data_IF_313080336022
#
_entry.id   IF_313080336022
#
_cell.length_a   1.000
_cell.length_b   1.000
_cell.length_c   1.000
_cell.angle_alpha   90.00
_cell.angle_beta   90.00
_cell.angle_gamma   90.00
#
_symmetry.space_group_name_H-M   'P 1'
#
loop_
_entity.id
_entity.type
_entity.pdbx_description
1 polymer ?
#
# COMPACT_ATOMS: atom_id res chain seq x y z
N UNK A 1 24.43 18.69 -34.42
CA UNK A 1 24.14 17.88 -33.38
C UNK A 1 22.69 18.22 -32.94
N UNK A 2 21.82 19.39 -33.38
CA UNK A 2 20.57 19.38 -33.31
C UNK A 2 19.79 18.05 -33.35
N UNK A 3 19.78 17.81 -34.63
CA UNK A 3 19.00 16.52 -35.14
C UNK A 3 19.18 15.04 -34.15
N UNK A 4 20.19 14.91 -33.54
CA UNK A 4 20.53 13.72 -33.06
C UNK A 4 19.70 14.11 -31.49
N UNK A 5 19.82 15.05 -31.14
CA UNK A 5 18.97 15.23 -29.68
C UNK A 5 17.61 15.14 -30.16
N UNK A 6 16.80 15.88 -30.96
CA UNK A 6 15.60 15.47 -31.17
C UNK A 6 15.30 14.09 -31.62
N UNK A 7 16.27 13.37 -32.25
CA UNK A 7 15.93 12.03 -32.58
C UNK A 7 16.09 10.99 -31.67
N UNK A 8 17.16 11.47 -30.17
CA UNK A 8 17.28 10.79 -28.84
C UNK A 8 15.95 10.68 -27.96
N UNK A 9 15.62 11.85 -28.37
CA UNK A 9 14.22 12.55 -27.20
C UNK A 9 12.78 12.25 -27.92
N UNK A 10 13.12 11.32 -29.16
CA UNK A 10 12.20 10.78 -29.68
C UNK A 10 10.97 11.69 -30.26
N UNK A 11 11.70 13.22 -30.59
CA UNK A 11 10.32 13.80 -30.59
C UNK A 11 10.15 14.27 -32.11
N UNK A 12 11.00 14.46 -32.98
CA UNK A 12 11.24 14.00 -34.56
C UNK A 12 10.37 15.21 -35.41
N UNK A 13 10.90 16.20 -35.34
CA UNK A 13 10.10 17.68 -35.43
C UNK A 13 10.29 17.82 -37.19
N UNK A 14 11.17 16.98 -37.97
CA UNK A 14 11.02 16.63 -39.53
C UNK A 14 11.48 18.07 -40.25
N UNK A 15 12.06 19.03 -39.06
CA UNK A 15 12.70 19.80 -39.96
C UNK A 15 14.07 20.22 -40.94
N UNK A 16 14.85 18.89 -40.46
CA UNK A 16 16.01 18.42 -40.97
C UNK A 16 16.30 17.01 -40.94
N UNK A 17 16.60 16.08 -42.20
CA UNK A 17 16.39 15.19 -42.57
C UNK A 17 17.42 14.37 -43.24
N UNK A 18 17.92 13.34 -42.61
CA UNK A 18 18.96 12.47 -43.25
C UNK A 18 19.04 12.34 -44.57
N UNK A 19 19.33 12.21 -45.66
CA UNK A 19 19.13 11.76 -47.11
C UNK A 19 20.18 11.05 -47.32
N UNK A 20 21.39 10.32 -46.74
CA UNK A 20 22.37 9.56 -46.82
C UNK A 20 21.73 8.32 -45.96
N UNK A 21 22.20 7.38 -46.74
CA UNK A 21 22.15 5.61 -46.57
C UNK A 21 22.42 5.70 -45.01
N UNK A 22 24.42 6.32 -45.06
CA UNK A 22 24.69 6.28 -43.14
C UNK A 22 24.28 7.10 -42.63
N UNK A 23 23.38 8.46 -42.77
CA UNK A 23 22.93 8.88 -41.28
C UNK A 23 21.46 8.82 -41.41
N UNK A 24 21.17 7.68 -42.16
CA UNK A 24 19.65 6.89 -41.58
C UNK A 24 19.69 5.81 -40.73
N UNK A 25 21.03 5.26 -41.01
CA UNK A 25 21.04 3.83 -40.20
C UNK A 25 21.85 5.11 -38.68
N UNK A 26 22.75 5.84 -38.31
CA UNK A 26 22.74 6.84 -37.15
C UNK A 26 21.67 7.22 -36.54
N UNK A 27 20.94 7.91 -37.41
CA UNK A 27 19.38 8.27 -36.77
C UNK A 27 18.54 7.02 -35.98
N UNK A 28 18.46 5.89 -36.45
CA UNK A 28 17.87 4.58 -36.14
C UNK A 28 18.86 4.21 -35.38
N UNK A 29 19.85 4.26 -35.10
CA UNK A 29 20.69 3.70 -33.72
C UNK A 29 20.42 5.02 -32.74
N UNK A 30 20.35 6.03 -33.00
CA UNK A 30 20.51 7.27 -32.33
C UNK A 30 18.87 6.95 -31.29
N UNK A 31 17.98 7.07 -32.21
CA UNK A 31 16.47 6.37 -31.54
C UNK A 31 16.20 5.21 -30.84
N UNK A 32 17.26 4.12 -30.80
CA UNK A 32 17.27 3.34 -29.85
C UNK A 32 17.37 3.60 -28.69
N UNK A 33 19.00 3.87 -29.08
CA UNK A 33 19.57 4.20 -27.66
C UNK A 33 18.89 5.47 -27.13
N UNK A 34 18.41 6.22 -27.60
CA UNK A 34 17.46 7.04 -26.83
C UNK A 34 16.22 6.50 -25.77
N UNK A 35 15.33 5.76 -26.70
CA UNK A 35 14.16 4.80 -25.97
C UNK A 35 15.03 3.61 -25.02
N UNK A 36 16.20 3.14 -25.15
CA UNK A 36 16.91 1.92 -23.87
C UNK A 36 16.93 3.40 -23.02
N UNK A 37 17.14 4.56 -23.21
CA UNK A 37 18.09 5.50 -21.84
C UNK A 37 16.90 6.01 -21.27
N UNK A 38 15.50 6.43 -22.08
CA UNK A 38 14.66 6.17 -21.16
C UNK A 38 13.93 5.63 -20.68
N UNK A 39 13.88 4.21 -21.42
CA UNK A 39 13.41 3.06 -19.93
C UNK A 39 14.58 2.99 -19.08
N UNK A 40 15.75 3.61 -19.24
CA UNK A 40 16.25 3.10 -17.68
C UNK A 40 16.24 4.27 -17.01
N UNK A 41 16.21 4.93 -17.38
CA UNK A 41 15.72 6.24 -16.73
C UNK A 41 14.64 6.41 -15.64
N UNK A 42 12.90 5.64 -16.54
CA UNK A 42 11.99 5.39 -15.61
C UNK A 42 12.23 4.40 -14.44
N UNK A 43 12.58 3.24 -15.17
CA UNK A 43 12.57 1.94 -14.03
C UNK A 43 13.85 2.71 -13.07
N UNK A 44 14.61 4.02 -12.76
CA UNK A 44 15.55 3.99 -11.77
C UNK A 44 14.67 4.98 -11.07
N UNK A 45 13.87 6.06 -11.86
CA UNK A 45 13.10 6.84 -11.25
C UNK A 45 11.86 6.03 -10.43
N UNK A 46 11.28 5.06 -10.94
CA UNK A 46 10.46 3.81 -10.35
C UNK A 46 10.85 3.37 -8.85
N UNK A 47 11.76 3.10 -8.37
CA UNK A 47 12.56 2.76 -7.90
C UNK A 47 12.93 3.41 -6.78
N UNK A 48 13.53 4.91 -7.31
CA UNK A 48 13.38 5.97 -6.11
C UNK A 48 12.35 6.76 -5.77
N UNK A 49 11.43 6.56 -6.17
CA UNK A 49 10.04 6.77 -5.95
C UNK A 49 9.50 5.66 -4.68
N UNK A 50 9.43 4.55 -4.82
CA UNK A 50 9.31 3.02 -4.21
C UNK A 50 9.82 3.34 -2.69
N UNK A 51 8.57 4.25 -1.90
CA UNK A 51 9.05 4.04 -0.50
C UNK A 51 9.93 2.71 0.38
N UNK A 52 10.19 3.18 1.23
CA UNK A 52 11.63 2.11 2.09
C UNK A 52 10.29 1.18 3.07
N UNK A 53 10.82 -0.26 3.51
CA UNK A 53 10.24 -0.46 4.85
C UNK A 53 9.66 0.30 5.85
N UNK A 54 10.95 0.89 6.17
CA UNK A 54 10.79 2.03 7.56
C UNK A 54 9.90 3.55 7.37
N UNK A 55 10.17 3.93 6.25
CA UNK A 55 9.18 4.96 5.35
C UNK A 55 7.26 4.55 5.81
N UNK A 56 6.91 3.26 4.71
CA UNK A 56 5.84 2.70 4.42
C UNK A 56 5.73 2.82 6.20
N UNK A 57 6.35 2.04 7.31
CA UNK A 57 5.73 1.89 8.69
C UNK A 57 5.28 3.41 9.61
N UNK A 58 6.17 4.29 9.18
CA UNK A 58 6.36 5.70 9.66
C UNK A 58 5.33 6.47 9.37
N UNK A 59 4.74 6.29 7.76
CA UNK A 59 3.44 6.58 6.99
C UNK A 59 2.21 6.45 7.33
N UNK A 60 2.01 4.77 7.64
CA UNK A 60 1.17 4.15 8.12
C UNK A 60 0.68 4.81 9.32
N UNK A 61 2.15 4.79 10.40
CA UNK A 61 1.67 5.26 11.68
C UNK A 61 0.84 6.50 11.93
N UNK A 62 1.70 7.63 10.81
CA UNK A 62 1.06 8.83 11.10
C UNK A 62 -0.24 9.11 10.50
N UNK A 63 -0.64 8.08 9.53
CA UNK A 63 -2.21 8.09 8.71
C UNK A 63 -3.16 7.62 9.96
N UNK A 64 -3.16 6.15 10.33
CA UNK A 64 -3.38 5.82 11.68
C UNK A 64 -3.82 7.28 12.70
N UNK A 65 -2.63 7.39 13.18
CA UNK A 65 -2.81 8.77 14.26
C UNK A 65 -4.03 9.91 13.88
N UNK A 66 -3.91 10.42 12.19
CA UNK A 66 -4.51 11.48 11.39
C UNK A 66 -6.33 10.93 11.45
N UNK A 67 -6.25 9.42 10.95
CA UNK A 67 -7.54 8.95 11.13
C UNK A 67 -8.30 8.50 12.36
N UNK A 68 -7.96 8.57 13.38
CA UNK A 68 -7.74 8.58 14.47
C UNK A 68 -8.30 9.58 15.62
N UNK A 69 -7.84 10.99 15.33
CA UNK A 69 -8.03 12.61 15.09
C UNK A 69 -9.46 12.70 14.39
N UNK A 70 -9.47 12.09 12.94
CA UNK A 70 -10.70 12.49 12.19
C UNK A 70 -11.73 12.09 13.04
N UNK A 71 -11.91 10.34 13.41
CA UNK A 71 -12.66 9.86 14.32
C UNK A 71 -13.54 10.11 14.58
N UNK A 72 -12.27 10.67 15.67
CA UNK A 72 -12.87 11.78 17.29
C UNK A 72 -13.27 12.76 17.00
N UNK A 73 -13.18 13.35 16.10
CA UNK A 73 -14.04 15.14 15.72
C UNK A 73 -15.28 14.68 14.90
N UNK A 74 -15.29 13.50 13.90
CA UNK A 74 -16.30 13.08 13.55
C UNK A 74 -17.76 12.91 14.42
N UNK A 75 -17.46 12.00 15.34
CA UNK A 75 -18.21 11.62 16.46
C UNK A 75 -18.86 13.04 17.57
N UNK A 76 -17.76 13.91 17.60
CA UNK A 76 -17.81 15.13 18.49
C UNK A 76 -19.06 15.73 18.03
N UNK A 77 -18.44 15.42 16.56
CA UNK A 77 -19.86 16.94 15.95
C UNK A 77 -21.47 15.80 15.15
N UNK A 78 -21.35 14.19 15.58
CA UNK A 78 -22.71 13.52 15.35
C UNK A 78 -22.86 13.81 16.63
N UNK A 79 -22.01 13.93 17.94
CA UNK A 79 -23.32 14.34 19.19
C UNK A 79 -23.52 15.62 19.71
N UNK A 80 -22.83 16.67 19.05
CA UNK A 80 -23.11 17.79 19.18
C UNK A 80 -24.59 18.66 18.11
N UNK A 81 -24.30 17.53 17.30
CA UNK A 81 -25.50 18.40 16.23
C UNK A 81 -26.94 17.43 16.22
N UNK A 82 -26.73 16.02 17.23
CA UNK A 82 -27.37 15.22 18.16
C UNK A 82 -27.87 16.23 18.76
N UNK A 83 -27.87 17.01 19.76
CA UNK A 83 -28.39 17.52 20.90
C UNK A 83 -28.65 19.02 20.38
N UNK A 84 -28.51 19.44 19.26
CA UNK A 84 -28.81 20.94 18.95
C UNK A 84 -30.20 20.51 18.16
N UNK A 85 -30.28 19.32 17.45
CA UNK A 85 -31.74 19.20 17.00
C UNK A 85 -32.56 19.02 17.68
N UNK A 86 -31.73 18.47 19.13
CA UNK A 86 -32.84 18.30 20.33
C UNK A 86 -33.21 19.17 21.26
N UNK A 87 -32.51 20.62 20.99
CA UNK A 87 -32.79 21.80 21.51
C UNK A 87 -33.43 22.29 21.17
N UNK A 88 -33.40 22.30 19.58
CA UNK A 88 -34.11 23.25 18.86
C UNK A 88 -35.56 22.17 18.27
N UNK A 89 -35.54 21.20 19.13
CA UNK A 89 -37.18 21.04 18.81
C UNK A 89 -38.21 20.53 19.77
N UNK A 90 -37.12 20.14 21.05
CA UNK A 90 -38.19 20.09 22.66
C UNK A 90 -37.72 20.92 23.66
N UNK A 91 -36.78 21.59 23.48
CA UNK A 91 -36.29 22.73 24.68
C UNK A 91 -36.90 23.95 24.34
N UNK A 92 -37.82 24.66 23.13
CA UNK A 92 -37.82 25.90 22.56
C UNK A 92 -39.51 25.65 22.70
N UNK A 93 -40.13 26.82 23.16
CA UNK A 93 -41.54 27.29 23.40
C UNK A 93 -42.31 27.10 21.60
N UNK A 94 -41.74 27.83 20.76
CA UNK A 94 -41.92 27.74 19.84
C UNK A 94 -40.47 27.18 18.44
N UNK A 95 -41.05 26.41 17.70
CA UNK A 95 -40.03 25.81 16.87
C UNK A 95 -39.95 26.74 15.53
N UNK A 96 -38.33 26.51 14.92
CA UNK A 96 -38.24 27.48 13.80
C UNK A 96 -37.83 26.01 12.96
N UNK A 97 -38.72 25.40 11.86
CA UNK A 97 -38.08 24.54 11.76
C UNK A 97 -36.72 24.71 10.45
N UNK A 98 -36.63 25.76 9.91
CA UNK A 98 -35.55 26.11 8.77
C UNK A 98 -34.30 26.11 9.76
N UNK A 99 -34.30 26.31 11.00
CA UNK A 99 -32.87 26.36 11.88
C UNK A 99 -32.60 24.41 12.25
N UNK A 100 -33.86 24.10 12.27
CA UNK A 100 -33.98 22.07 12.91
C UNK A 100 -33.09 21.86 11.28
N UNK A 101 -33.94 22.15 10.33
CA UNK A 101 -33.34 20.82 8.77
C UNK A 101 -32.12 21.78 8.81
N UNK A 102 -31.30 23.11 9.64
CA UNK A 102 -30.08 23.36 9.15
C UNK A 102 -29.32 21.92 9.82
N UNK A 103 -29.32 21.89 11.14
CA UNK A 103 -28.75 21.02 11.87
C UNK A 103 -29.10 19.59 11.63
N UNK A 104 -29.96 18.79 11.29
CA UNK A 104 -30.08 17.83 10.33
C UNK A 104 -29.64 17.43 9.32
N UNK A 105 -29.06 18.50 8.56
CA UNK A 105 -28.10 18.39 7.20
C UNK A 105 -26.96 18.04 7.57
N UNK A 106 -26.06 19.17 8.76
CA UNK A 106 -25.21 18.92 9.43
C UNK A 106 -25.10 17.63 10.28
N UNK A 107 -25.74 17.10 10.58
CA UNK A 107 -25.79 15.68 11.62
C UNK A 107 -25.88 14.70 10.25
N UNK A 108 -26.21 14.97 9.22
CA UNK A 108 -26.47 14.00 8.13
C UNK A 108 -24.61 14.10 7.46
N UNK A 109 -24.53 15.04 7.26
CA UNK A 109 -22.75 14.75 6.71
C UNK A 109 -21.86 14.54 7.59
N UNK A 110 -22.19 14.52 9.20
CA UNK A 110 -21.59 14.10 10.04
C UNK A 110 -21.24 12.97 10.22
N UNK A 111 -22.84 12.12 9.91
CA UNK A 111 -22.58 10.50 9.83
C UNK A 111 -21.73 9.89 8.88
N UNK A 112 -22.11 10.64 7.30
CA UNK A 112 -21.45 10.56 6.87
C UNK A 112 -19.68 10.35 6.64
N UNK A 113 -19.80 11.25 7.21
CA UNK A 113 -18.21 11.39 7.53
C UNK A 113 -17.60 10.97 8.43
N UNK A 114 -18.47 10.40 9.86
CA UNK A 114 -17.77 9.15 10.84
C UNK A 114 -17.62 7.80 9.96
N UNK A 115 -18.67 7.28 8.78
CA UNK A 115 -18.52 6.25 8.09
C UNK A 115 -17.67 6.59 7.26
N UNK A 116 -17.22 7.47 6.83
CA UNK A 116 -16.40 6.90 5.67
C UNK A 116 -14.91 7.13 5.94
N UNK A 117 -14.60 7.21 7.07
CA UNK A 117 -13.17 7.57 7.98
C UNK A 117 -13.38 6.20 8.76
N UNK A 118 -14.83 5.48 9.32
CA UNK A 118 -14.14 4.10 9.82
C UNK A 118 -14.17 3.34 8.46
N UNK A 119 -14.52 3.11 7.52
CA UNK A 119 -14.56 2.71 6.20
C UNK A 119 -13.08 2.88 5.50
N UNK A 120 -12.03 3.61 5.69
CA UNK A 120 -10.71 3.91 5.45
C UNK A 120 -9.99 3.39 6.46
N UNK A 121 -10.41 3.53 8.37
CA UNK A 121 -9.59 2.97 8.67
C UNK A 121 -9.42 1.16 9.22
N UNK A 122 -10.93 0.53 8.71
CA UNK A 122 -10.72 -0.81 7.86
C UNK A 122 -9.70 -1.14 6.65
N UNK A 123 -9.79 -0.38 5.42
CA UNK A 123 -8.59 -0.57 4.68
C UNK A 123 -7.45 -0.34 5.14
N UNK A 124 -6.89 0.51 6.40
CA UNK A 124 -5.54 0.41 6.22
C UNK A 124 -5.12 -0.87 7.40
N UNK A 125 -6.05 -1.31 8.34
CA UNK A 125 -6.09 -2.62 9.14
C UNK A 125 -6.09 -4.00 8.40
N UNK A 126 -6.81 -3.75 7.28
CA UNK A 126 -6.47 -5.16 6.71
C UNK A 126 -5.43 -5.01 5.32
N UNK A 127 -4.55 -3.87 4.86
CA UNK A 127 -3.31 -3.91 4.39
C UNK A 127 -1.82 -4.31 5.73
N UNK A 128 -2.17 -3.85 6.94
CA UNK A 128 -1.30 -3.90 7.34
C UNK A 128 -1.34 -5.67 8.04
N UNK A 129 -2.53 -5.83 7.97
CA UNK A 129 -2.78 -7.07 8.50
C UNK A 129 -2.21 -8.25 7.61
N UNK A 130 -2.50 -7.89 6.15
CA UNK A 130 -1.66 -8.80 5.13
C UNK A 130 -0.15 -8.87 5.31
N UNK A 131 0.42 -8.06 5.83
CA UNK A 131 2.45 -7.56 5.88
C UNK A 131 2.56 -8.63 7.29
N UNK A 132 1.45 -8.40 8.54
CA UNK A 132 1.53 -9.28 9.38
C UNK A 132 1.40 -10.15 9.49
N UNK A 133 0.20 -10.93 9.19
CA UNK A 133 -0.15 -12.52 9.08
C UNK A 133 0.98 -13.27 8.15
N UNK A 134 1.51 -12.34 7.35
CA UNK A 134 2.99 -13.25 6.29
C UNK A 134 3.90 -13.41 7.30
N UNK A 135 4.67 -12.73 8.41
CA UNK A 135 5.66 -12.57 9.25
C UNK A 135 4.94 -14.10 10.14
N UNK A 136 4.09 -13.96 10.82
CA UNK A 136 3.44 -15.00 11.56
C UNK A 136 3.05 -16.60 10.84
N UNK A 137 2.79 -16.61 9.50
CA UNK A 137 2.92 -18.05 8.83
C UNK A 137 4.51 -18.27 8.64
N UNK A 138 5.03 -17.30 8.79
CA UNK A 138 6.81 -17.58 8.42
C UNK A 138 7.18 -18.16 10.01
N UNK A 139 6.58 -17.39 11.03
CA UNK A 139 7.65 -18.37 12.59
C UNK A 139 6.75 -18.97 12.68
N UNK A 140 5.53 -19.57 12.30
CA UNK A 140 4.60 -21.00 12.62
C UNK A 140 5.56 -22.35 11.57
N UNK A 141 5.57 -21.85 10.58
CA UNK A 141 6.44 -22.70 9.54
C UNK A 141 7.61 -23.18 10.23
N UNK A 142 8.34 -21.93 10.91
CA UNK A 142 9.75 -22.27 11.33
C UNK A 142 9.64 -23.58 12.58
N UNK A 143 8.58 -23.21 13.13
CA UNK A 143 8.53 -23.76 14.05
C UNK A 143 7.75 -25.37 13.98
N UNK A 144 7.02 -25.52 13.35
CA UNK A 144 7.01 -26.72 12.50
C UNK A 144 7.98 -27.58 11.87
N UNK A 145 8.96 -26.49 11.26
CA UNK A 145 9.71 -27.16 10.69
C UNK A 145 11.07 -27.87 11.89
N UNK A 146 11.08 -26.84 12.79
CA UNK A 146 11.66 -27.12 13.48
C UNK A 146 11.41 -28.52 14.55
N UNK A 147 10.21 -28.48 14.93
CA UNK A 147 9.28 -29.59 15.49
C UNK A 147 9.66 -31.11 14.40
N UNK A 148 9.52 -31.06 13.46
CA UNK A 148 9.68 -31.97 12.62
C UNK A 148 11.12 -32.34 12.16
N UNK A 149 12.15 -31.86 12.26
CA UNK A 149 13.74 -32.12 12.34
C UNK A 149 13.94 -32.87 13.72
N UNK A 150 13.66 -32.12 14.69
CA UNK A 150 13.89 -32.74 15.96
C UNK A 150 13.01 -34.74 16.07
N UNK A 151 11.91 -34.79 15.38
CA UNK A 151 10.83 -35.84 15.11
C UNK A 151 12.25 -36.52 14.47
N UNK A 152 12.16 -36.34 13.32
CA UNK A 152 13.19 -37.13 12.46
C UNK A 152 14.70 -37.39 12.90
N UNK A 153 15.50 -36.59 13.75
CA UNK A 153 16.44 -36.61 14.43
C UNK A 153 16.61 -37.90 15.08
N UNK A 154 15.58 -38.08 16.17
CA UNK A 154 14.90 -39.36 17.05
C UNK A 154 14.66 -40.62 16.27
N UNK A 155 13.69 -40.49 14.92
CA UNK A 155 13.91 -41.51 14.71
C UNK A 155 14.54 -41.98 13.88
N UNK A 156 15.87 -41.15 13.23
CA UNK A 156 17.20 -41.47 12.49
C UNK A 156 17.89 -42.36 14.12
N UNK A 157 17.98 -42.37 14.99
CA UNK A 157 18.56 -42.51 16.15
C UNK A 157 17.96 -44.06 16.38
N UNK A 158 16.54 -44.11 16.80
CA UNK A 158 16.02 -45.73 16.88
C UNK A 158 16.33 -46.50 15.54
N UNK A 159 16.69 -45.89 14.38
CA UNK A 159 16.51 -45.95 13.02
C UNK A 159 18.37 -47.21 13.27
N UNK A 160 19.00 -46.31 13.65
CA UNK A 160 20.25 -46.69 13.88
C UNK A 160 21.09 -48.43 15.02
N UNK A 161 20.17 -47.71 15.98
CA UNK A 161 19.93 -48.58 17.25
C UNK A 161 19.25 -49.93 16.64
N UNK A 162 18.39 -50.01 15.60
CA UNK A 162 17.79 -50.98 15.08
C UNK A 162 18.63 -51.75 13.84
N UNK A 163 19.57 -50.48 13.75
CA UNK A 163 20.62 -51.42 12.40
C UNK A 163 21.30 -52.07 13.33
N UNK A 164 21.76 -51.76 14.13
CA UNK A 164 23.36 -52.21 15.07
C UNK A 164 22.88 -53.22 15.71
N UNK A 165 21.40 -53.48 16.23
CA UNK A 165 20.58 -54.83 16.69
C UNK A 165 20.79 -56.00 15.69
N UNK A 166 20.08 -55.49 14.71
CA UNK A 166 20.43 -56.39 13.38
C UNK A 166 21.83 -56.86 12.74
N UNK A 167 22.79 -56.49 12.87
CA UNK A 167 24.24 -56.67 12.78
C UNK A 167 24.56 -57.54 13.75
N UNK A 168 24.53 -57.51 15.29
CA UNK A 168 24.62 -58.42 15.82
C UNK A 168 23.85 -59.83 15.89
N UNK A 169 23.36 -59.73 15.15
CA UNK A 169 22.39 -61.61 14.96
C UNK A 169 23.11 -62.11 13.72
N UNK A 170 24.12 -61.60 12.55
CA UNK A 170 25.03 -62.00 11.62
C UNK A 170 26.37 -62.45 12.66
#
# INVERSE_FOLDING_TARGET
>A
MWLIAITFLSVGFGDIVPNTYCGRGIAVSTGIMGAGCTALLVAVVSRKLELTRAEKHVHNFMMDTQLTKRLKNAAANVLRETWLIYKHTRLVKRVNPGRVRTHQRKFLLAIYALRKVKMDQRKLMDNANTITDMAKTQNTVYEIVSDMSSRQDAVEERLSSLEDKLQGLQ
#
